data_IF_987284994248
#
_entry.id   IF_987284994248
#
_cell.length_a   1.000
_cell.length_b   1.000
_cell.length_c   1.000
_cell.angle_alpha   90.00
_cell.angle_beta   90.00
_cell.angle_gamma   90.00
#
_symmetry.space_group_name_H-M   'P 1'
#
loop_
_entity.id
_entity.type
_entity.pdbx_description
1 polymer ?
#
# COMPACT_ATOMS: atom_id res chain seq x y z
N UNK A 1 -10.91 2.68 18.76
CA UNK A 1 -12.12 2.36 17.57
C UNK A 1 -12.57 1.35 17.10
N UNK A 2 -11.75 1.08 16.00
CA UNK A 2 -11.44 -0.44 15.41
C UNK A 2 -11.93 -1.39 16.45
N UNK A 3 -12.02 -1.83 17.01
CA UNK A 3 -12.35 -2.47 18.35
C UNK A 3 -13.76 -2.66 18.74
N UNK A 4 -14.25 -1.50 18.32
CA UNK A 4 -16.06 -1.39 18.64
C UNK A 4 -16.56 -1.80 17.36
N UNK A 5 -16.04 -2.14 16.07
CA UNK A 5 -16.53 -2.57 15.40
C UNK A 5 -16.89 -4.23 15.15
N UNK A 6 -16.21 -4.55 15.96
CA UNK A 6 -16.35 -5.99 16.51
C UNK A 6 -15.75 -6.61 18.12
N UNK A 7 -16.67 -6.52 18.57
CA UNK A 7 -16.15 -6.67 20.38
C UNK A 7 -15.59 -7.59 20.67
N UNK A 8 -16.26 -8.98 20.27
CA UNK A 8 -15.78 -10.41 20.56
C UNK A 8 -14.61 -10.57 20.09
N UNK A 9 -14.06 -10.02 18.88
CA UNK A 9 -12.67 -10.33 18.48
C UNK A 9 -11.77 -9.35 19.03
N UNK A 10 -11.87 -8.24 19.28
CA UNK A 10 -11.05 -7.49 20.48
C UNK A 10 -11.09 -8.16 21.68
N UNK A 11 -12.01 -8.39 22.21
CA UNK A 11 -12.29 -9.11 23.13
C UNK A 11 -10.88 -10.52 23.52
N UNK A 12 -11.22 -11.24 22.18
CA UNK A 12 -9.83 -12.68 22.38
C UNK A 12 -8.54 -12.14 21.80
N UNK A 13 -8.97 -11.26 20.81
CA UNK A 13 -7.45 -10.34 20.55
C UNK A 13 -6.55 -10.31 22.01
N UNK A 14 -7.03 -9.65 22.70
CA UNK A 14 -6.38 -9.33 24.23
C UNK A 14 -6.21 -10.43 24.88
N UNK A 15 -7.06 -11.88 25.16
CA UNK A 15 -6.41 -12.75 25.61
C UNK A 15 -5.87 -13.71 25.29
N UNK A 16 -5.90 -13.44 23.43
CA UNK A 16 -5.10 -14.62 22.95
C UNK A 16 -4.03 -14.20 22.10
N UNK A 17 -3.23 -13.07 22.65
CA UNK A 17 -2.12 -12.55 21.90
C UNK A 17 -0.84 -13.21 20.83
N UNK A 18 -1.03 -14.83 21.40
CA UNK A 18 -0.51 -15.71 20.33
C UNK A 18 -0.72 -16.17 19.83
N UNK A 19 -2.20 -16.11 19.34
CA UNK A 19 -3.44 -16.39 18.25
C UNK A 19 -2.88 -15.21 17.22
N UNK A 20 -1.78 -15.66 16.27
CA UNK A 20 -1.80 -14.53 15.23
C UNK A 20 -2.06 -15.23 14.09
N UNK A 21 -2.65 -14.47 12.86
CA UNK A 21 -3.16 -14.68 11.72
C UNK A 21 -2.35 -15.31 10.97
N UNK A 22 -2.81 -16.52 9.75
CA UNK A 22 -2.20 -17.06 8.92
C UNK A 22 -1.18 -16.06 8.01
N UNK A 23 0.18 -16.48 7.27
CA UNK A 23 0.96 -15.76 6.64
C UNK A 23 0.40 -15.23 5.65
N UNK A 24 -0.78 -16.22 4.69
CA UNK A 24 -1.60 -15.74 3.55
C UNK A 24 -2.31 -14.40 3.85
N UNK A 25 -2.76 -14.45 5.14
CA UNK A 25 -4.22 -13.45 5.80
C UNK A 25 -2.93 -12.15 5.91
N UNK A 26 -1.81 -12.74 6.68
CA UNK A 26 -0.98 -10.91 7.05
C UNK A 26 -0.35 -10.13 5.30
N UNK A 27 -0.26 -11.17 4.97
CA UNK A 27 0.49 -10.52 3.44
C UNK A 27 -0.99 -10.14 2.57
N UNK A 28 -2.06 -10.49 3.09
CA UNK A 28 -3.27 -9.67 2.44
C UNK A 28 -3.54 -8.22 3.12
N UNK A 29 -3.43 -8.17 4.10
CA UNK A 29 -3.18 -7.23 5.36
C UNK A 29 -2.60 -6.00 5.24
N UNK A 30 -1.17 -6.40 5.07
CA UNK A 30 0.33 -5.95 4.57
C UNK A 30 -0.23 -5.24 3.19
N UNK A 31 -0.49 -5.83 2.07
CA UNK A 31 -0.92 -5.54 0.55
C UNK A 31 -1.85 -4.45 1.01
N UNK A 32 -3.25 -4.40 1.98
CA UNK A 32 -3.82 -3.42 2.15
C UNK A 32 -3.53 -1.99 2.43
N UNK A 33 -2.59 -2.29 3.53
CA UNK A 33 -1.83 -1.00 4.31
C UNK A 33 -0.96 -0.35 3.98
N UNK A 34 -0.20 -1.07 3.10
CA UNK A 34 0.89 -0.33 1.64
C UNK A 34 -0.11 0.67 0.90
N UNK A 35 -1.25 -0.27 0.28
CA UNK A 35 -1.82 0.56 -0.62
C UNK A 35 -2.58 1.92 0.11
N UNK A 36 -3.24 1.57 1.02
CA UNK A 36 -3.86 2.80 1.74
C UNK A 36 -2.86 4.27 1.78
N UNK A 37 -1.27 3.72 2.47
CA UNK A 37 -0.29 4.61 2.29
C UNK A 37 -0.14 5.19 0.89
N UNK A 38 -0.09 4.61 0.43
CA UNK A 38 0.53 4.77 -1.60
C UNK A 38 -0.77 5.60 -2.12
N UNK A 39 -1.51 5.56 -1.87
CA UNK A 39 -2.85 6.42 -2.05
C UNK A 39 -3.34 7.45 -1.57
N UNK A 40 -3.15 7.17 -0.67
CA UNK A 40 -3.05 8.64 0.39
C UNK A 40 -2.14 9.85 0.01
N UNK A 41 -0.69 9.33 0.21
CA UNK A 41 0.12 10.07 -0.81
C UNK A 41 0.14 10.79 -1.74
N UNK A 42 -0.95 9.91 -2.53
CA UNK A 42 -1.27 10.44 -4.16
C UNK A 42 -2.32 11.17 -4.25
N UNK A 43 -3.25 11.47 -3.32
CA UNK A 43 -4.44 11.80 -3.35
C UNK A 43 -4.64 12.96 -2.20
N UNK A 44 -3.59 12.81 -1.06
CA UNK A 44 -4.06 14.56 -0.11
C UNK A 44 -2.10 14.82 0.14
N UNK A 45 -1.98 15.48 1.10
CA UNK A 45 -0.61 15.87 1.81
C UNK A 45 -0.74 15.34 3.36
N UNK A 46 0.57 15.49 3.26
CA UNK A 46 1.04 14.57 4.72
C UNK A 46 -0.26 15.22 6.12
N UNK A 47 -0.10 16.70 5.80
CA UNK A 47 -0.83 17.05 7.39
C UNK A 47 -2.46 16.45 7.36
N UNK A 48 -3.10 16.08 6.47
CA UNK A 48 -4.47 15.25 6.42
C UNK A 48 -4.22 13.88 6.75
N UNK A 49 -2.92 13.47 6.48
CA UNK A 49 -3.23 11.53 6.31
C UNK A 49 -2.84 11.31 7.75
N UNK A 50 -3.45 10.05 8.28
CA UNK A 50 -3.83 9.65 9.23
C UNK A 50 -3.61 10.08 10.23
N UNK A 51 -4.54 10.70 10.73
CA UNK A 51 -5.03 11.91 11.71
C UNK A 51 -5.63 11.20 12.85
N UNK A 52 -4.74 11.03 14.28
CA UNK A 52 -5.01 10.37 15.58
C UNK A 52 -6.49 11.46 15.96
N UNK A 53 -7.63 10.71 16.32
CA UNK A 53 -8.64 11.27 17.04
C UNK A 53 -8.92 10.51 18.32
N UNK A 54 -9.31 11.66 19.44
CA UNK A 54 -9.42 10.85 20.01
C UNK A 54 -10.66 11.61 20.82
N UNK A 55 -12.22 10.59 21.50
CA UNK A 55 -13.16 10.70 22.43
C UNK A 55 -13.85 10.20 23.36
N UNK A 56 -14.09 9.97 24.44
CA UNK A 56 -14.01 9.66 25.44
C UNK A 56 -13.51 8.36 25.82
N UNK A 57 -12.38 8.36 25.81
CA UNK A 57 -11.57 6.96 25.59
C UNK A 57 -11.85 6.18 25.11
N UNK A 58 -12.15 6.56 23.70
CA UNK A 58 -11.95 5.61 22.17
C UNK A 58 -11.03 6.70 21.47
N UNK A 59 -10.10 5.75 20.70
CA UNK A 59 -8.69 6.55 20.17
C UNK A 59 -9.18 5.94 18.79
N UNK A 60 -8.90 6.61 17.63
CA UNK A 60 -9.53 6.50 16.38
C UNK A 60 -8.33 6.92 15.66
N UNK A 61 -7.83 6.35 13.79
CA UNK A 61 -6.89 6.85 13.56
C UNK A 61 -7.51 6.82 11.62
N UNK A 62 -8.12 8.31 11.11
CA UNK A 62 -8.59 8.82 10.39
C UNK A 62 -7.37 8.07 9.21
N UNK A 63 -7.75 7.74 7.77
CA UNK A 63 -6.91 7.61 7.23
C UNK A 63 -6.67 8.81 6.07
N UNK A 64 -8.15 9.55 5.76
CA UNK A 64 -7.77 10.54 5.17
C UNK A 64 -8.89 12.17 6.08
N UNK A 65 -8.19 13.19 6.64
CA UNK A 65 -9.09 13.88 7.05
C UNK A 65 -8.54 15.48 6.81
N UNK A 66 -9.67 16.20 5.95
CA UNK A 66 -9.33 17.25 5.65
C UNK A 66 -10.49 18.39 5.97
N UNK A 67 -11.73 18.04 5.22
CA UNK A 67 -12.86 18.69 5.85
C UNK A 67 -13.73 17.44 6.57
N UNK A 68 -13.89 16.15 5.85
CA UNK A 68 -14.82 15.00 5.99
C UNK A 68 -13.75 13.72 6.45
N UNK A 69 -14.48 12.86 7.38
CA UNK A 69 -13.59 11.40 7.44
C UNK A 69 -13.60 11.03 6.22
N UNK A 70 -12.43 10.09 5.82
CA UNK A 70 -12.40 8.87 4.82
C UNK A 70 -11.96 8.16 5.07
N UNK A 71 -12.60 6.86 4.78
CA UNK A 71 -11.63 5.71 5.52
C UNK A 71 -11.70 4.61 3.44
N UNK A 72 -9.95 4.74 3.75
CA UNK A 72 -9.81 3.86 2.86
C UNK A 72 -10.08 2.13 2.65
N UNK A 73 -10.63 1.50 1.73
CA UNK A 73 -10.91 -0.09 1.80
C UNK A 73 -10.29 -0.79 0.54
N UNK A 74 -9.36 -1.63 1.00
CA UNK A 74 -9.37 -2.69 -0.17
C UNK A 74 -9.67 -3.78 0.43
N UNK A 75 -10.90 -4.59 -0.95
CA UNK A 75 -11.60 -5.67 -1.26
C UNK A 75 -11.62 -6.74 -2.19
N UNK A 76 -11.61 -7.52 -2.01
CA UNK A 76 -12.66 -8.54 -3.46
C UNK A 76 -13.21 -7.61 -3.70
N UNK A 77 -14.11 -8.16 -5.07
CA UNK A 77 -15.37 -7.74 -5.70
C UNK A 77 -16.66 -7.54 -4.64
N UNK A 78 -17.36 -6.84 -4.52
CA UNK A 78 -18.48 -6.52 -4.21
C UNK A 78 -19.53 -7.16 -4.85
N UNK A 79 -20.49 -8.15 -4.44
CA UNK A 79 -21.82 -8.21 -5.11
C UNK A 79 -22.68 -7.37 -5.57
N UNK A 80 -22.53 -7.34 -7.32
CA UNK A 80 -23.51 -6.28 -8.02
C UNK A 80 -24.93 -6.69 -7.30
N UNK A 81 -25.53 -5.19 -7.23
CA UNK A 81 -26.97 -5.00 -6.71
C UNK A 81 -27.29 -5.60 -5.41
N UNK A 82 -26.21 -5.43 -4.71
CA UNK A 82 -26.18 -5.26 -2.96
C UNK A 82 -26.05 -4.27 -2.74
N UNK A 83 -26.48 -3.31 -1.44
CA UNK A 83 -25.97 -2.10 -1.27
C UNK A 83 -25.00 -2.15 -0.29
N UNK A 84 -23.67 -1.23 -0.05
CA UNK A 84 -22.84 -1.40 1.00
C UNK A 84 -23.09 -1.40 2.10
N UNK A 85 -24.12 -1.04 2.59
CA UNK A 85 -25.03 -1.17 3.89
C UNK A 85 -25.18 -3.33 4.23
N UNK A 86 -25.31 -3.26 3.03
CA UNK A 86 -25.24 -5.22 2.99
C UNK A 86 -25.00 -6.32 3.51
N UNK A 87 -23.60 -5.40 3.04
CA UNK A 87 -22.44 -6.17 2.31
C UNK A 87 -21.28 -6.03 3.13
N UNK A 88 -20.99 -4.77 3.78
CA UNK A 88 -19.92 -4.05 4.85
C UNK A 88 -20.71 -3.37 5.77
N UNK A 89 -21.67 -3.40 6.49
CA UNK A 89 -22.37 -2.65 7.16
C UNK A 89 -20.82 -2.24 8.23
N UNK A 90 -20.03 -2.56 8.71
CA UNK A 90 -18.96 -2.66 9.70
C UNK A 90 -18.00 -1.12 8.99
N UNK A 91 -17.61 -0.94 7.40
CA UNK A 91 -17.27 0.23 7.17
C UNK A 91 -17.64 1.43 7.22
N UNK A 92 -19.25 1.29 7.23
CA UNK A 92 -20.38 2.36 7.51
C UNK A 92 -20.29 2.59 9.00
N UNK A 93 -20.17 1.66 9.64
CA UNK A 93 -20.05 1.59 10.98
C UNK A 93 -18.30 2.36 11.82
N UNK A 94 -17.80 2.12 11.00
CA UNK A 94 -16.16 2.73 11.20
C UNK A 94 -16.54 4.49 10.77
N UNK A 95 -16.56 4.74 9.92
CA UNK A 95 -16.83 6.45 9.41
C UNK A 95 -17.94 6.97 10.42
N UNK A 96 -18.88 6.50 10.52
CA UNK A 96 -19.73 6.94 11.66
C UNK A 96 -19.33 7.40 12.95
N UNK A 97 -17.94 6.06 13.50
CA UNK A 97 -18.10 6.31 14.86
C UNK A 97 -16.68 7.84 14.39
N UNK A 98 -15.69 8.00 13.27
CA UNK A 98 -15.57 9.08 12.87
C UNK A 98 -15.96 10.36 13.00
N UNK A 99 -17.06 10.33 12.03
CA UNK A 99 -18.03 11.53 12.17
C UNK A 99 -18.08 11.89 13.42
N UNK A 100 -18.71 11.07 14.51
CA UNK A 100 -18.77 11.53 16.24
C UNK A 100 -17.71 12.13 16.70
N UNK A 101 -16.79 11.59 16.31
CA UNK A 101 -15.72 11.55 17.26
C UNK A 101 -15.10 13.12 16.54
N UNK A 102 -15.28 13.49 15.47
CA UNK A 102 -14.42 14.76 14.63
C UNK A 102 -15.70 15.99 14.76
N UNK A 103 -17.06 15.55 15.14
CA UNK A 103 -18.27 16.41 14.81
C UNK A 103 -18.58 16.60 14.08
N UNK A 104 -18.67 15.95 12.88
CA UNK A 104 -19.13 16.14 11.12
C UNK A 104 -19.81 15.14 10.66
N UNK A 105 -21.20 15.68 10.19
CA UNK A 105 -22.83 14.78 9.71
C UNK A 105 -22.06 13.94 9.07
N UNK A 106 -20.60 14.08 8.11
CA UNK A 106 -20.97 13.36 6.86
C UNK A 106 -19.62 12.60 7.03
N UNK A 107 -19.23 11.81 6.03
CA UNK A 107 -18.22 11.38 5.62
C UNK A 107 -18.27 10.32 4.65
N UNK A 108 -17.31 9.67 4.26
CA UNK A 108 -16.86 9.17 2.95
C UNK A 108 -16.14 7.69 3.02
N UNK A 109 -16.48 6.88 1.88
CA UNK A 109 -15.67 5.78 2.05
C UNK A 109 -15.10 5.13 0.72
N UNK A 110 -13.98 5.13 0.59
CA UNK A 110 -13.22 4.94 -0.87
C UNK A 110 -12.89 3.36 -0.80
N UNK A 111 -13.45 2.83 -2.13
CA UNK A 111 -13.53 1.20 -1.73
C UNK A 111 -12.47 1.03 -3.52
N UNK A 112 -11.34 0.36 -3.03
CA UNK A 112 -10.66 -0.30 -4.28
C UNK A 112 -10.91 -2.26 -4.26
N UNK A 113 -11.55 -2.08 -5.64
CA UNK A 113 -11.63 -3.86 -5.59
C UNK A 113 -10.29 -4.36 -6.23
N UNK A 114 -10.01 -5.70 -5.70
CA UNK A 114 -8.86 -6.09 -6.04
C UNK A 114 -8.62 -7.13 -7.26
N UNK A 115 -10.36 -7.42 -7.71
CA UNK A 115 -10.89 -8.75 -9.01
C UNK A 115 -12.28 -8.33 -9.22
N UNK A 116 -12.16 -7.90 -9.93
CA UNK A 116 -13.58 -7.07 -10.81
C UNK A 116 -13.21 -6.37 -12.07
N UNK A 117 -11.83 -5.68 -12.48
CA UNK A 117 -11.54 -4.20 -13.25
C UNK A 117 -11.18 -5.13 -14.77
N UNK A 118 -10.74 -6.45 -14.62
CA UNK A 118 -10.49 -6.78 -16.24
C UNK A 118 -11.91 -7.40 -16.94
N UNK A 119 -13.09 -7.38 -16.64
CA UNK A 119 -14.02 -7.70 -17.76
C UNK A 119 -15.05 -6.35 -17.73
N UNK A 120 -14.76 -5.73 -16.95
CA UNK A 120 -15.75 -4.02 -17.17
C UNK A 120 -15.04 -3.15 -17.80
N UNK A 121 -13.80 -2.82 -17.85
CA UNK A 121 -13.20 -1.58 -18.52
C UNK A 121 -12.92 -0.31 -17.46
N UNK A 122 -13.66 -0.64 -16.46
CA UNK A 122 -13.94 0.58 -14.72
C UNK A 122 -12.76 0.48 -14.01
N UNK A 123 -12.30 1.66 -14.06
CA UNK A 123 -11.17 1.58 -13.17
C UNK A 123 -11.98 1.23 -11.92
N UNK A 124 -10.95 0.20 -10.80
CA UNK A 124 -12.00 -0.59 -9.52
C UNK A 124 -11.57 0.29 -8.22
N UNK A 125 -12.33 1.70 -8.59
CA UNK A 125 -12.53 2.53 -7.08
C UNK A 125 -13.30 3.17 -7.25
N UNK A 126 -14.72 3.10 -6.32
CA UNK A 126 -15.52 3.88 -6.27
C UNK A 126 -15.82 4.41 -4.58
N UNK A 127 -16.02 5.32 -4.89
CA UNK A 127 -16.37 6.63 -3.85
C UNK A 127 -17.78 6.54 -3.42
N UNK A 128 -18.25 6.58 -1.77
CA UNK A 128 -19.33 6.43 -0.96
C UNK A 128 -19.15 7.53 -0.29
N UNK A 129 -20.51 8.66 -0.55
CA UNK A 129 -21.12 9.52 0.77
C UNK A 129 -21.75 8.89 1.59
N UNK A 130 -21.41 9.30 2.78
CA UNK A 130 -22.44 9.19 3.45
C UNK A 130 -23.00 9.94 5.37
N UNK A 131 -24.08 10.18 5.42
CA UNK A 131 -24.60 11.34 6.19
C UNK A 131 -24.79 10.48 7.71
N UNK A 132 -24.30 11.16 8.65
CA UNK A 132 -25.28 10.67 9.84
C UNK A 132 -26.09 11.36 10.62
N UNK A 133 -27.40 11.63 10.47
CA UNK A 133 -28.27 13.08 10.96
C UNK A 133 -27.99 13.06 12.27
N UNK A 134 -27.78 11.88 13.29
CA UNK A 134 -27.41 11.99 14.50
C UNK A 134 -26.46 11.06 15.57
N UNK A 135 -25.36 12.49 15.11
CA UNK A 135 -24.06 11.98 15.71
C UNK A 135 -24.11 11.60 17.35
N UNK A 136 -25.39 12.24 18.13
CA UNK A 136 -25.24 11.87 19.57
C UNK A 136 -25.70 10.32 19.87
N UNK A 137 -26.82 9.59 19.05
CA UNK A 137 -26.55 8.13 18.98
C UNK A 137 -25.77 7.47 18.47
N UNK A 138 -25.02 8.19 17.52
CA UNK A 138 -23.46 7.22 17.67
C UNK A 138 -22.66 7.28 18.63
N UNK A 139 -22.54 8.36 19.33
CA UNK A 139 -21.60 8.49 20.59
C UNK A 139 -22.16 7.92 21.08
N UNK A 140 -23.60 7.65 21.48
CA UNK A 140 -24.05 6.91 23.00
C UNK A 140 -23.84 5.22 22.27
N UNK A 141 -23.68 4.77 20.94
CA UNK A 141 -23.65 3.66 20.99
C UNK A 141 -22.25 3.00 20.96
N UNK A 142 -21.33 4.20 20.97
CA UNK A 142 -19.89 3.58 21.30
C UNK A 142 -19.59 4.01 22.78
N UNK A 143 -19.97 4.71 23.10
CA UNK A 143 -20.28 4.29 24.84
C UNK A 143 -20.37 3.28 25.52
N UNK A 144 -21.27 2.38 24.85
CA UNK A 144 -22.20 1.18 25.04
C UNK A 144 -20.98 0.21 24.68
N UNK A 145 -20.48 0.26 23.29
CA UNK A 145 -19.37 -0.94 23.24
C UNK A 145 -18.58 -0.64 23.70
N UNK A 146 -17.96 -0.02 24.13
CA UNK A 146 -16.87 0.33 24.91
C UNK A 146 -17.05 -0.24 26.30
N UNK A 147 -18.01 0.32 26.92
CA UNK A 147 -18.28 -0.36 28.24
C UNK A 147 -18.60 -1.77 28.13
N UNK A 148 -19.57 -2.10 27.30
CA UNK A 148 -19.31 -3.60 27.32
C UNK A 148 -18.11 -4.62 27.10
N UNK A 149 -17.28 -3.93 26.20
CA UNK A 149 -15.92 -4.46 26.23
C UNK A 149 -15.08 -4.36 27.14
N UNK A 150 -15.19 -3.40 27.95
CA UNK A 150 -14.75 -3.36 29.42
C UNK A 150 -15.19 -3.92 30.54
N UNK A 151 -16.03 -3.83 30.46
CA UNK A 151 -16.85 -5.30 31.27
C UNK A 151 -16.04 -6.48 31.29
N UNK A 152 -16.63 -7.03 29.74
CA UNK A 152 -16.21 -8.41 29.43
C UNK A 152 -14.61 -8.34 30.30
N UNK A 153 -13.52 -7.66 28.95
CA UNK A 153 -12.06 -7.72 30.06
C UNK A 153 -12.07 -7.97 31.72
N UNK A 154 -12.55 -6.98 31.99
CA UNK A 154 -12.64 -7.12 33.80
C UNK A 154 -13.38 -8.60 34.30
N UNK A 155 -14.83 -8.97 33.88
CA UNK A 155 -15.19 -9.65 34.62
C UNK A 155 -15.12 -11.27 33.67
N UNK A 156 -13.66 -11.53 33.02
CA UNK A 156 -13.52 -12.49 32.31
C UNK A 156 -14.34 -12.65 31.52
N UNK A 157 -15.73 -12.53 30.71
CA UNK A 157 -16.75 -13.11 30.11
C UNK A 157 -16.86 -12.39 29.02
N UNK A 158 -17.35 -12.72 27.60
CA UNK A 158 -17.71 -12.45 26.64
C UNK A 158 -18.99 -12.57 26.30
N UNK A 159 -19.91 -13.79 27.20
CA UNK A 159 -21.21 -14.29 26.74
C UNK A 159 -22.19 -13.01 26.63
N UNK A 160 -21.78 -11.70 27.14
CA UNK A 160 -22.82 -10.50 26.43
C UNK A 160 -22.27 -9.99 25.55
N UNK A 161 -21.20 -9.59 24.67
CA UNK A 161 -20.50 -9.30 23.28
C UNK A 161 -21.44 -10.18 22.51
N UNK A 162 -21.66 -9.24 21.38
CA UNK A 162 -22.43 -9.95 20.01
C UNK A 162 -21.38 -10.83 19.20
N UNK A 163 -21.95 -11.94 18.68
CA UNK A 163 -21.57 -12.60 17.46
C UNK A 163 -20.47 -11.78 16.62
N UNK A 164 -19.14 -12.20 16.62
CA UNK A 164 -18.24 -11.64 15.20
C UNK A 164 -18.96 -11.35 13.76
N UNK A 165 -18.15 -10.32 13.77
CA UNK A 165 -19.33 -10.17 12.03
C UNK A 165 -18.66 -11.20 10.86
N UNK A 166 -17.29 -11.42 11.73
CA UNK A 166 -16.38 -12.73 10.91
C UNK A 166 -16.60 -14.29 11.09
N UNK A 167 -17.48 -14.25 11.79
CA UNK A 167 -17.78 -15.88 12.08
C UNK A 167 -18.68 -16.41 11.06
N UNK A 168 -18.48 -17.71 11.00
CA UNK A 168 -17.96 -18.28 9.78
C UNK A 168 -17.52 -18.29 8.24
N UNK A 169 -16.63 -16.87 8.45
CA UNK A 169 -15.73 -15.93 7.14
C UNK A 169 -14.35 -16.49 7.51
N UNK A 170 -14.05 -17.03 8.28
CA UNK A 170 -12.06 -17.06 8.40
C UNK A 170 -12.00 -16.28 9.65
N UNK A 171 -13.00 -16.11 10.54
CA UNK A 171 -11.98 -15.80 11.99
C UNK A 171 -10.96 -16.50 12.70
N UNK A 172 -9.84 -15.82 13.22
CA UNK A 172 -8.73 -16.36 13.74
C UNK A 172 -9.00 -16.79 15.03
N UNK A 173 -9.99 -16.81 15.77
CA UNK A 173 -10.38 -17.13 17.09
C UNK A 173 -11.95 -17.98 17.01
N UNK A 174 -11.98 -18.82 15.69
CA UNK A 174 -12.86 -19.35 15.59
C UNK A 174 -12.77 -20.54 16.80
N UNK A 175 -11.97 -21.37 16.91
CA UNK A 175 -11.20 -22.50 17.88
C UNK A 175 -11.59 -21.68 19.55
N UNK A 176 -11.09 -20.91 19.87
CA UNK A 176 -10.91 -19.99 21.28
C UNK A 176 -12.72 -19.91 21.78
N UNK A 177 -13.31 -19.07 20.19
CA UNK A 177 -14.35 -17.83 20.72
C UNK A 177 -15.66 -18.59 20.62
N UNK A 178 -17.09 -18.16 21.40
CA UNK A 178 -18.01 -18.92 21.86
C UNK A 178 -19.16 -18.32 20.56
N UNK A 179 -18.71 -17.49 19.40
CA UNK A 179 -19.53 -17.48 18.55
C UNK A 179 -21.04 -18.18 18.24
N UNK A 180 -20.27 -19.55 17.77
CA UNK A 180 -21.46 -20.86 17.76
C UNK A 180 -22.43 -21.11 18.88
N UNK A 181 -22.28 -20.76 20.11
CA UNK A 181 -23.21 -20.89 20.87
C UNK A 181 -23.39 -19.56 21.56
N UNK A 182 -23.38 -18.48 20.98
CA UNK A 182 -23.72 -16.90 21.94
C UNK A 182 -25.44 -16.97 21.38
N UNK A 183 -26.13 -16.58 22.26
CA UNK A 183 -27.25 -16.13 21.95
C UNK A 183 -27.50 -14.50 21.19
N UNK A 184 -26.22 -14.04 21.81
CA UNK A 184 -26.15 -12.32 21.62
C UNK A 184 -26.06 -12.10 19.70
N UNK A 185 -27.12 -11.59 19.22
CA UNK A 185 -26.83 -11.26 17.66
C UNK A 185 -25.82 -10.35 17.55
N UNK A 186 -25.46 -10.21 16.06
CA UNK A 186 -24.11 -9.22 15.71
C UNK A 186 -25.06 -7.94 15.62
N UNK A 187 -24.75 -7.24 16.07
CA UNK A 187 -25.07 -5.60 16.05
C UNK A 187 -24.22 -4.77 14.92
N UNK A 188 -24.73 -4.37 13.61
CA UNK A 188 -25.04 -3.25 13.10
C UNK A 188 -25.59 -1.99 13.07
N UNK A 189 -25.72 -1.83 14.30
CA UNK A 189 -26.46 -0.41 14.81
C UNK A 189 -25.99 1.26 14.52
N UNK A 190 -24.84 1.54 14.38
CA UNK A 190 -24.13 2.16 13.96
C UNK A 190 -24.71 2.87 12.41
N UNK A 191 -24.30 1.47 11.64
CA UNK A 191 -24.83 1.31 10.60
C UNK A 191 -26.43 1.57 10.21
N UNK A 192 -26.79 1.19 11.10
CA UNK A 192 -28.48 1.60 11.04
C UNK A 192 -28.91 3.05 11.49
N UNK A 193 -27.86 3.73 11.99
CA UNK A 193 -28.05 5.19 12.33
C UNK A 193 -27.58 6.20 10.87
N UNK A 194 -27.12 4.90 9.82
CA UNK A 194 -26.64 6.30 8.65
C UNK A 194 -27.83 6.62 8.11
N UNK A 195 -27.96 7.61 7.51
CA UNK A 195 -28.63 8.02 6.62
C UNK A 195 -28.62 7.56 5.02
N UNK A 196 -28.43 8.68 4.11
CA UNK A 196 -28.32 7.60 2.88
C UNK A 196 -26.84 7.78 2.33
N UNK A 197 -26.96 6.58 2.12
CA UNK A 197 -25.62 5.99 1.72
C UNK A 197 -25.48 5.99 0.15
N UNK A 198 -24.48 6.83 -0.58
CA UNK A 198 -25.33 7.20 -1.89
C UNK A 198 -23.43 7.02 -2.48
N UNK A 199 -23.42 5.94 -3.81
CA UNK A 199 -21.96 6.40 -4.67
C UNK A 199 -21.98 7.92 -4.95
N UNK A 200 -20.35 8.30 -4.85
CA UNK A 200 -20.13 9.50 -4.95
C UNK A 200 -18.92 9.43 -6.51
N UNK A 201 -19.94 9.89 -7.34
CA UNK A 201 -18.85 10.02 -9.18
C UNK A 201 -18.54 11.01 -8.75
N UNK A 202 -18.14 12.50 -8.30
CA UNK A 202 -17.99 13.31 -7.68
C UNK A 202 -15.76 13.18 -7.29
N UNK A 203 -16.54 12.87 -5.85
CA UNK A 203 -15.67 12.43 -5.31
C UNK A 203 -14.65 11.35 -6.15
N UNK A 204 -15.12 10.41 -6.69
CA UNK A 204 -14.52 9.45 -7.28
C UNK A 204 -13.52 9.91 -8.23
N UNK A 205 -14.19 10.74 -9.04
CA UNK A 205 -13.53 11.56 -10.41
C UNK A 205 -12.72 11.97 -9.94
N UNK A 206 -12.67 13.14 -8.74
CA UNK A 206 -11.48 13.88 -8.29
C UNK A 206 -10.18 13.23 -8.13
N UNK A 207 -10.52 11.90 -6.99
CA UNK A 207 -9.45 11.39 -6.51
C UNK A 207 -8.62 10.67 -7.81
N UNK A 208 -9.57 10.35 -8.94
CA UNK A 208 -8.90 9.86 -10.47
C UNK A 208 -8.40 11.09 -10.89
N UNK A 209 -8.43 11.99 -10.84
CA UNK A 209 -7.52 13.17 -11.37
C UNK A 209 -6.48 13.33 -10.60
N UNK A 210 -6.29 13.44 -9.50
CA UNK A 210 -5.31 13.42 -8.49
C UNK A 210 -3.96 12.47 -8.97
N UNK A 211 -4.85 11.28 -9.34
CA UNK A 211 -3.96 10.25 -9.71
C UNK A 211 -3.33 10.06 -11.15
N UNK A 212 -3.86 11.07 -12.04
CA UNK A 212 -3.67 11.16 -13.11
C UNK A 212 -2.58 11.76 -13.56
N UNK A 213 -1.73 12.90 -12.54
CA UNK A 213 -0.81 14.03 -13.10
C UNK A 213 0.55 13.32 -12.18
N UNK A 214 1.03 12.41 -13.33
CA UNK A 214 2.74 12.44 -13.12
C UNK A 214 3.28 13.83 -13.32
N UNK A 215 3.93 14.22 -11.57
CA UNK A 215 4.78 15.51 -11.76
C UNK A 215 6.06 14.43 -12.23
N UNK A 216 6.78 14.97 -13.45
CA UNK A 216 7.93 14.44 -13.84
C UNK A 216 8.68 14.92 -12.50
N UNK A 217 9.25 13.64 -11.84
CA UNK A 217 10.69 14.61 -11.34
C UNK A 217 11.59 15.54 -12.12
N UNK A 218 11.47 16.41 -11.85
CA UNK A 218 12.90 17.74 -11.99
C UNK A 218 14.34 17.19 -12.44
N UNK A 219 14.66 16.13 -11.83
CA UNK A 219 15.57 15.46 -11.18
C UNK A 219 15.60 13.85 -11.97
N UNK A 220 16.83 13.63 -11.81
CA UNK A 220 17.04 12.20 -12.02
C UNK A 220 17.45 10.90 -10.78
N UNK A 221 17.09 9.87 -10.64
CA UNK A 221 17.19 8.75 -9.75
C UNK A 221 17.75 7.72 -10.15
N UNK A 222 18.58 7.36 -9.51
CA UNK A 222 19.70 6.23 -9.80
C UNK A 222 18.93 5.12 -10.04
N UNK A 223 17.51 4.69 -9.95
CA UNK A 223 16.68 4.05 -11.42
C UNK A 223 16.59 4.45 -12.76
N UNK A 224 17.04 5.69 -13.04
CA UNK A 224 16.90 6.49 -14.31
C UNK A 224 18.48 5.76 -14.92
N UNK A 225 19.58 5.87 -14.22
CA UNK A 225 20.75 5.23 -14.75
C UNK A 225 20.80 3.95 -15.27
N UNK A 226 20.03 2.78 -14.56
CA UNK A 226 19.65 1.62 -14.44
C UNK A 226 18.36 1.13 -16.17
N UNK A 227 17.48 1.96 -16.56
CA UNK A 227 16.96 2.38 -17.34
C UNK A 227 17.35 3.60 -18.28
N UNK A 228 18.05 4.12 -18.86
CA UNK A 228 18.49 5.10 -19.55
C UNK A 228 17.31 5.58 -20.35
N UNK A 229 17.40 5.08 -21.65
CA UNK A 229 16.44 4.75 -22.64
C UNK A 229 15.07 5.39 -21.99
N UNK A 230 14.22 4.59 -21.39
CA UNK A 230 12.96 4.23 -20.45
C UNK A 230 12.73 5.90 -19.62
N UNK A 231 14.27 5.94 -18.83
CA UNK A 231 13.81 7.21 -18.39
C UNK A 231 13.72 8.32 -19.69
N UNK A 232 14.74 8.54 -20.59
CA UNK A 232 14.60 9.56 -21.58
C UNK A 232 13.11 10.25 -21.78
N UNK A 233 12.74 8.41 -22.40
CA UNK A 233 11.10 8.54 -23.26
C UNK A 233 9.71 9.11 -21.95
N UNK A 234 9.74 9.02 -20.81
CA UNK A 234 8.83 9.27 -19.38
C UNK A 234 9.13 10.82 -19.76
N UNK A 235 10.33 11.70 -19.92
CA UNK A 235 10.67 12.61 -19.73
C UNK A 235 9.74 13.42 -20.56
N UNK A 236 9.78 12.96 -21.80
CA UNK A 236 9.15 13.16 -23.04
C UNK A 236 7.36 13.72 -23.33
N UNK A 237 7.21 12.72 -23.10
CA UNK A 237 5.57 12.14 -23.23
C UNK A 237 4.73 13.10 -21.98
N UNK A 238 5.72 13.64 -21.14
CA UNK A 238 4.76 14.91 -20.17
C UNK A 238 4.20 15.85 -20.63
N UNK A 239 4.23 15.88 -22.18
CA UNK A 239 3.77 16.72 -22.87
C UNK A 239 2.25 16.32 -23.84
N UNK A 240 2.19 15.43 -23.82
CA UNK A 240 0.31 15.27 -25.32
C UNK A 240 -0.46 15.07 -24.24
N UNK A 241 -1.22 15.54 -24.96
CA UNK A 241 -3.06 15.42 -24.64
C UNK A 241 -3.37 13.79 -24.62
N UNK A 242 -3.95 13.26 -23.61
CA UNK A 242 -4.17 12.10 -24.05
C UNK A 242 -6.09 11.76 -24.21
N UNK A 243 -6.57 10.78 -25.30
CA UNK A 243 -8.08 10.43 -25.30
C UNK A 243 -8.61 9.94 -23.49
N UNK A 244 -9.54 9.83 -23.34
CA UNK A 244 -10.17 9.63 -22.02
C UNK A 244 -10.23 8.01 -21.78
N UNK A 245 -10.35 7.03 -23.04
CA UNK A 245 -10.13 5.86 -22.85
C UNK A 245 -8.57 4.96 -21.65
N UNK A 246 -7.64 5.59 -22.56
CA UNK A 246 -6.42 6.01 -22.34
C UNK A 246 -6.04 6.29 -20.66
N UNK A 247 -6.79 7.22 -20.75
CA UNK A 247 -6.39 7.76 -18.78
C UNK A 247 -7.16 6.70 -18.10
N UNK A 248 -8.44 6.19 -18.37
CA UNK A 248 -8.87 5.23 -17.45
C UNK A 248 -8.40 3.97 -17.63
N UNK A 249 -7.58 3.74 -18.25
CA UNK A 249 -6.53 2.51 -18.21
C UNK A 249 -5.06 2.63 -17.24
N UNK A 250 -4.81 3.91 -17.64
CA UNK A 250 -3.61 4.03 -16.93
C UNK A 250 -4.05 4.41 -15.52
N UNK A 251 -4.97 4.73 -15.28
CA UNK A 251 -5.75 5.25 -14.34
C UNK A 251 -5.73 3.56 -13.05
N UNK A 252 -6.29 2.77 -13.84
CA UNK A 252 -6.50 1.54 -13.18
C UNK A 252 -5.39 0.65 -13.16
N UNK A 253 -4.15 0.63 -14.13
CA UNK A 253 -3.07 0.18 -13.80
C UNK A 253 -2.24 0.95 -12.67
N UNK A 254 -2.30 2.39 -12.75
CA UNK A 254 -1.57 2.56 -11.54
C UNK A 254 -2.28 2.35 -10.27
N UNK A 255 -3.22 2.29 -10.02
CA UNK A 255 -3.76 2.12 -9.08
C UNK A 255 -3.90 0.36 -8.47
N UNK A 256 -3.44 -0.59 -9.74
CA UNK A 256 -2.81 -1.65 -9.53
C UNK A 256 -1.73 -1.97 -9.07
N UNK A 257 -0.71 -0.87 -9.76
CA UNK A 257 0.66 -0.87 -8.91
C UNK A 257 0.92 -0.37 -7.80
N UNK A 258 -0.39 0.21 -7.24
CA UNK A 258 -0.15 0.82 -5.50
C UNK A 258 -0.23 -0.48 -4.96
N UNK A 259 -1.31 -1.24 -5.44
CA UNK A 259 -2.06 -2.91 -4.71
C UNK A 259 -0.69 -3.85 -4.65
N UNK A 260 0.23 -3.55 -5.77
CA UNK A 260 1.38 -4.33 -6.28
C UNK A 260 2.63 -3.91 -5.00
N UNK A 261 3.24 -2.74 -4.86
CA UNK A 261 3.89 -1.66 -4.33
C UNK A 261 3.44 -1.76 -2.49
N UNK A 262 1.90 -2.17 -2.69
CA UNK A 262 1.72 -1.83 -1.10
C UNK A 262 2.35 -3.42 -0.15
N UNK A 263 2.38 -4.42 -0.71
CA UNK A 263 2.79 -5.13 -0.03
C UNK A 263 4.52 -4.92 0.12
N UNK A 264 5.15 -4.76 -1.13
CA UNK A 264 6.21 -4.26 -1.34
C UNK A 264 6.57 -3.26 -0.15
N UNK A 265 5.89 -2.12 0.42
CA UNK A 265 6.00 -1.31 0.85
C UNK A 265 6.10 -1.54 2.27
N UNK A 266 4.90 -2.49 2.74
CA UNK A 266 4.65 -2.99 4.08
C UNK A 266 5.81 -4.03 4.12
N UNK A 267 6.23 -4.69 3.62
CA UNK A 267 7.93 -5.60 3.59
C UNK A 267 8.90 -4.60 3.53
N UNK A 268 9.04 -3.68 2.95
CA UNK A 268 10.12 -2.63 2.67
C UNK A 268 10.08 -2.23 4.48
N UNK A 269 8.98 -1.96 4.55
CA UNK A 269 8.90 -0.83 6.27
C UNK A 269 8.85 -1.90 7.30
N UNK A 270 9.01 -3.26 7.38
CA UNK A 270 9.48 -4.33 8.60
C UNK A 270 10.63 -4.11 8.13
N UNK A 271 11.27 -4.31 6.85
CA UNK A 271 13.18 -4.32 6.56
C UNK A 271 13.20 -2.95 7.27
N UNK A 272 12.21 -1.89 6.94
CA UNK A 272 13.20 -0.57 7.60
C UNK A 272 13.32 0.35 9.07
N UNK A 273 12.35 -0.66 9.42
CA UNK A 273 11.71 0.25 10.96
C UNK A 273 12.71 -1.32 11.46
N UNK A 274 13.87 -1.38 11.47
CA UNK A 274 14.80 -1.83 12.51
C UNK A 274 14.75 -1.27 13.95
N UNK A 275 15.66 -1.29 14.59
CA UNK A 275 15.84 -0.57 15.93
C UNK A 275 16.07 0.85 15.69
N UNK A 276 15.86 1.59 16.19
CA UNK A 276 16.28 3.30 16.88
C UNK A 276 17.94 3.13 16.37
N UNK A 277 18.46 4.10 14.91
CA UNK A 277 19.68 3.63 14.74
C UNK A 277 20.29 2.55 13.92
N UNK A 278 19.19 1.71 13.11
CA UNK A 278 19.64 0.60 12.56
C UNK A 278 19.57 1.06 10.86
N UNK A 279 19.04 2.26 10.35
CA UNK A 279 18.42 2.68 9.33
C UNK A 279 18.76 3.98 9.33
N UNK A 280 19.62 4.43 7.89
CA UNK A 280 19.93 5.55 7.34
C UNK A 280 19.19 6.12 6.15
N UNK A 281 18.99 7.40 5.67
CA UNK A 281 18.86 7.34 4.48
C UNK A 281 19.99 8.79 4.47
N UNK A 282 20.90 8.25 3.14
CA UNK A 282 21.69 8.96 2.72
C UNK A 282 21.73 9.82 1.14
N UNK A 283 21.76 10.92 1.51
CA UNK A 283 21.10 11.66 0.26
C UNK A 283 22.10 11.52 -0.85
N UNK A 284 22.55 11.32 -2.20
CA UNK A 284 22.72 11.50 -3.54
C UNK A 284 22.87 12.65 -3.94
N UNK A 285 23.68 13.50 -3.99
CA UNK A 285 23.28 14.48 -5.29
C UNK A 285 24.67 14.99 -5.96
N UNK A 286 24.47 15.13 -7.15
CA UNK A 286 25.43 15.15 -8.56
C UNK A 286 24.69 15.56 -9.80
N UNK A 287 25.31 17.28 -10.00
CA UNK A 287 24.50 17.49 -11.51
C UNK A 287 22.90 17.69 -11.41
N UNK A 288 21.69 16.81 -12.13
CA UNK A 288 20.64 16.75 -12.28
C UNK A 288 20.65 15.18 -11.26
N UNK A 289 21.23 14.64 -10.55
CA UNK A 289 20.78 13.65 -10.06
C UNK A 289 20.61 13.81 -8.63
N UNK A 290 19.38 13.74 -8.09
CA UNK A 290 19.04 13.12 -6.73
C UNK A 290 18.06 12.55 -6.24
N UNK A 291 18.61 11.72 -5.53
CA UNK A 291 18.33 10.56 -5.16
C UNK A 291 18.40 10.16 -3.49
N UNK A 292 17.72 9.08 -2.72
CA UNK A 292 18.30 8.90 -1.43
C UNK A 292 18.26 7.32 -1.36
N UNK A 293 19.43 7.21 -0.87
CA UNK A 293 20.26 5.49 -0.64
C UNK A 293 19.88 5.41 0.77
N UNK A 294 19.27 4.14 0.79
CA UNK A 294 18.94 3.91 2.43
C UNK A 294 20.17 2.65 2.76
N UNK A 295 20.73 3.03 3.72
CA UNK A 295 21.60 2.29 4.73
C UNK A 295 21.36 1.31 5.75
N UNK A 296 21.02 0.19 5.85
CA UNK A 296 20.81 -0.67 7.27
C UNK A 296 21.76 -0.98 7.72
N UNK A 297 22.30 -1.04 9.12
CA UNK A 297 23.29 -1.16 9.56
C UNK A 297 24.64 -0.93 8.68
N UNK A 298 24.81 0.04 8.46
CA UNK A 298 25.80 0.68 7.21
C UNK A 298 25.82 0.41 6.14
N UNK A 299 25.05 -0.32 5.07
CA UNK A 299 25.18 -1.15 4.20
C UNK A 299 24.14 -0.50 3.38
N UNK A 300 24.23 0.27 2.48
CA UNK A 300 23.07 0.09 0.95
C UNK A 300 22.47 -0.89 1.24
N UNK A 301 20.90 -0.73 1.26
CA UNK A 301 19.79 -2.21 1.31
C UNK A 301 18.61 -1.52 -0.01
N UNK A 302 18.46 -2.85 -0.55
CA UNK A 302 18.01 -2.84 -0.86
C UNK A 302 16.44 -4.21 -1.10
N UNK A 303 15.17 -4.01 -1.34
CA UNK A 303 13.99 -5.04 -1.62
C UNK A 303 13.62 -5.10 -2.67
N UNK A 304 13.50 -6.25 -3.03
CA UNK A 304 13.00 -6.44 -4.12
C UNK A 304 12.32 -7.87 -4.59
N UNK A 305 11.16 -8.04 -4.91
CA UNK A 305 10.26 -8.90 -5.31
C UNK A 305 10.54 -10.07 -6.44
N UNK A 306 10.04 -11.05 -6.71
CA UNK A 306 10.23 -11.82 -7.52
C UNK A 306 9.07 -12.81 -7.44
N UNK A 307 8.83 -12.92 -8.60
CA UNK A 307 7.49 -14.23 -9.24
C UNK A 307 7.96 -15.53 -9.54
N UNK A 308 9.10 -15.65 -9.53
CA UNK A 308 9.47 -16.51 -9.58
C UNK A 308 9.25 -17.98 -8.78
N UNK A 309 9.16 -19.41 -9.46
CA UNK A 309 8.52 -20.30 -8.44
C UNK A 309 9.33 -21.23 -7.93
N UNK A 310 10.61 -20.82 -8.22
CA UNK A 310 11.75 -21.32 -7.54
C UNK A 310 12.83 -20.16 -7.03
N UNK A 311 13.71 -20.68 -6.09
CA UNK A 311 14.85 -20.25 -5.92
C UNK A 311 15.92 -19.87 -7.13
N UNK A 312 16.68 -18.51 -7.24
CA UNK A 312 17.61 -18.77 -8.05
C UNK A 312 19.14 -19.09 -7.06
N UNK A 313 19.78 -19.90 -7.93
CA UNK A 313 20.94 -19.94 -7.47
C UNK A 313 21.93 -19.00 -7.39
N UNK A 314 22.34 -18.92 -5.96
CA UNK A 314 23.34 -17.75 -5.62
C UNK A 314 23.98 -17.23 -6.70
N UNK A 315 25.12 -17.96 -7.40
CA UNK A 315 25.90 -17.73 -8.88
C UNK A 315 25.24 -16.93 -9.83
N UNK A 316 23.69 -17.16 -10.24
CA UNK A 316 23.13 -17.30 -11.04
C UNK A 316 22.39 -15.62 -11.10
N UNK A 317 22.61 -15.45 -9.78
CA UNK A 317 21.82 -13.81 -9.62
C UNK A 317 22.02 -12.76 -10.04
N UNK A 318 23.22 -12.47 -10.32
CA UNK A 318 23.64 -11.22 -11.61
C UNK A 318 23.21 -11.28 -12.90
N UNK A 319 22.61 -12.64 -13.09
CA UNK A 319 22.45 -12.65 -14.48
C UNK A 319 21.21 -13.12 -14.74
N UNK A 320 20.38 -13.27 -13.42
CA UNK A 320 18.82 -13.59 -13.80
C UNK A 320 18.18 -12.18 -12.85
N UNK A 321 19.01 -11.39 -12.41
CA UNK A 321 18.38 -9.77 -12.07
C UNK A 321 19.30 -9.12 -12.41
N UNK A 322 19.72 -8.60 -13.26
CA UNK A 322 21.02 -8.00 -13.22
C UNK A 322 20.80 -6.28 -13.08
N UNK A 323 19.47 -6.05 -13.43
CA UNK A 323 18.95 -4.71 -12.78
C UNK A 323 19.24 -4.64 -11.34
N UNK A 324 19.16 -5.33 -10.80
CA UNK A 324 19.37 -5.12 -8.95
C UNK A 324 20.64 -5.07 -8.57
N UNK A 325 21.64 -5.68 -9.28
CA UNK A 325 22.80 -5.46 -8.81
C UNK A 325 23.92 -4.22 -9.84
N UNK A 326 23.50 -4.10 -10.66
CA UNK A 326 23.16 -2.18 -11.40
C UNK A 326 22.77 -1.32 -10.48
N UNK A 327 21.69 -1.73 -9.63
CA UNK A 327 20.60 -0.09 -9.02
C UNK A 327 21.93 0.24 -7.51
N UNK A 328 21.83 -1.67 -7.13
CA UNK A 328 22.86 -1.77 -5.91
C UNK A 328 24.01 -1.51 -6.06
N UNK A 329 24.88 -1.75 -7.30
CA UNK A 329 26.23 -1.33 -7.26
C UNK A 329 26.10 0.69 -7.51
N UNK A 330 25.12 0.95 -8.21
CA UNK A 330 25.31 2.54 -8.59
C UNK A 330 24.74 2.79 -6.70
N UNK A 331 23.96 2.65 -5.84
CA UNK A 331 23.71 2.98 -4.59
C UNK A 331 25.24 2.67 -3.88
N UNK A 332 25.92 1.57 -4.24
CA UNK A 332 27.16 1.52 -2.99
C UNK A 332 28.35 2.45 -3.97
N UNK A 333 27.89 2.82 -4.88
CA UNK A 333 29.38 3.26 -5.61
C UNK A 333 29.09 5.15 -5.25
N UNK A 334 27.74 5.14 -5.31
CA UNK A 334 28.04 6.98 -4.98
C UNK A 334 27.22 7.35 -3.34
N UNK A 335 27.52 6.00 -2.84
CA UNK A 335 27.59 6.30 -0.86
C UNK A 335 29.13 5.90 -0.26
N UNK A 336 29.87 5.35 -1.66
CA UNK A 336 31.66 4.94 -1.16
C UNK A 336 31.59 4.07 -0.26
N UNK A 337 30.21 3.18 -0.39
CA UNK A 337 30.42 1.86 0.20
C UNK A 337 30.87 0.57 -0.52
N UNK A 338 31.74 -0.30 0.03
CA UNK A 338 32.08 -1.88 -0.97
C UNK A 338 31.33 -3.09 -1.07
N UNK A 339 30.10 -2.78 -0.03
CA UNK A 339 29.35 -3.45 0.05
C UNK A 339 27.60 -2.83 0.17
N UNK A 340 27.10 -3.72 -0.67
CA UNK A 340 25.22 -3.78 -0.35
C UNK A 340 24.69 -4.87 0.08
N UNK A 341 23.25 -4.70 0.62
CA UNK A 341 22.47 -5.62 0.63
C UNK A 341 20.90 -5.72 -0.02
N UNK A 342 20.87 -7.04 -0.36
CA UNK A 342 19.65 -7.10 -1.10
C UNK A 342 19.02 -8.22 -0.77
N UNK A 343 17.45 -7.76 -0.23
CA UNK A 343 16.42 -8.85 0.65
C UNK A 343 15.75 -8.87 -0.62
N UNK A 344 15.52 -9.96 -1.15
CA UNK A 344 14.68 -10.90 -2.08
C UNK A 344 13.76 -11.66 -2.16
N UNK A 345 12.40 -11.26 -2.17
CA UNK A 345 11.34 -12.52 -1.71
C UNK A 345 10.39 -12.82 -2.51
N UNK A 346 10.71 -14.24 -2.54
CA UNK A 346 10.03 -15.05 -3.92
C UNK A 346 8.63 -15.05 -3.42
N UNK A 347 7.45 -14.22 -4.39
CA UNK A 347 6.08 -14.29 -3.66
C UNK A 347 5.38 -16.02 -4.12
N UNK A 348 5.80 -16.68 -5.11
CA UNK A 348 5.31 -17.71 -5.82
C UNK A 348 6.04 -18.90 -5.49
N UNK A 349 7.25 -18.82 -4.20
CA UNK A 349 8.08 -20.23 -3.57
C UNK A 349 6.65 -20.86 -2.52
N UNK A 350 6.62 -21.74 -2.84
CA UNK A 350 5.54 -22.74 -1.61
C UNK A 350 6.62 -23.00 -0.06
N UNK A 351 7.62 -23.02 -0.60
CA UNK A 351 8.63 -23.59 1.11
C UNK A 351 8.01 -21.56 1.66
N UNK A 352 7.77 -21.73 2.55
CA UNK A 352 7.80 -20.31 4.08
C UNK A 352 9.41 -20.11 4.10
N UNK A 353 10.08 -20.93 4.36
CA UNK A 353 11.37 -20.46 4.73
C UNK A 353 12.37 -20.17 3.78
N UNK A 354 12.09 -20.43 2.28
CA UNK A 354 12.59 -20.09 1.31
C UNK A 354 11.78 -18.37 0.75
N UNK A 355 10.95 -18.13 1.10
CA UNK A 355 10.40 -16.83 0.57
C UNK A 355 10.83 -15.65 0.50
N UNK A 356 12.03 -15.45 2.08
CA UNK A 356 12.75 -14.65 2.02
C UNK A 356 14.36 -14.71 2.43
N UNK A 357 15.27 -14.51 0.78
CA UNK A 357 16.64 -14.75 0.98
C UNK A 357 16.97 -13.29 0.99
N UNK A 358 18.17 -13.09 2.16
CA UNK A 358 19.19 -12.16 2.01
C UNK A 358 20.91 -12.10 1.82
N UNK A 359 20.85 -11.32 0.95
CA UNK A 359 22.32 -11.56 -0.30
C UNK A 359 23.46 -10.14 0.42
N UNK A 360 24.29 -10.30 1.01
CA UNK A 360 25.51 -9.11 1.30
C UNK A 360 26.06 -9.64 0.05
N UNK A 361 26.49 -8.20 -0.61
CA UNK A 361 26.98 -8.36 -2.05
C UNK A 361 28.15 -7.56 -2.32
N UNK A 362 29.20 -8.22 -2.73
CA UNK A 362 30.18 -6.81 -2.24
C UNK A 362 31.08 -6.62 -4.03
N UNK A 363 31.08 -5.33 -3.83
CA UNK A 363 31.03 -4.67 -5.37
C UNK A 363 33.05 -4.18 -6.16
N UNK A 364 33.63 -4.98 -6.65
CA UNK A 364 34.93 -4.25 -7.64
C UNK A 364 34.83 -3.26 -8.00
N UNK A 365 36.17 -2.57 -7.93
CA UNK A 365 36.37 -1.09 -8.25
C UNK A 365 35.16 -0.21 -8.57
N UNK A 366 34.78 -0.14 -7.04
CA UNK A 366 33.67 1.29 -6.92
C UNK A 366 33.87 2.67 -7.96
N UNK A 367 35.23 2.85 -7.81
CA UNK A 367 35.62 4.19 -8.36
C UNK A 367 35.06 3.90 -10.42
N UNK A 368 35.04 2.59 -10.95
CA UNK A 368 34.44 2.31 -12.27
C UNK A 368 33.32 2.44 -12.23
N UNK A 369 32.46 2.07 -11.09
CA UNK A 369 30.96 2.12 -11.31
C UNK A 369 30.28 3.48 -10.97
N UNK A 370 31.34 4.09 -10.07
CA UNK A 370 30.59 5.82 -9.93
C UNK A 370 31.10 6.96 -11.29
N UNK A 371 32.14 6.03 -12.04
CA UNK A 371 32.12 7.03 -13.10
C UNK A 371 31.36 6.61 -14.19
N UNK A 372 31.06 5.16 -14.12
CA UNK A 372 29.86 4.71 -15.10
C UNK A 372 28.53 5.66 -14.94
N UNK A 373 27.93 5.79 -13.66
CA UNK A 373 26.95 6.17 -13.17
C UNK A 373 26.73 7.25 -13.45
N UNK A 374 28.29 8.37 -13.05
CA UNK A 374 28.07 9.90 -13.61
C UNK A 374 28.07 9.97 -15.00
N UNK A 375 28.32 9.53 -15.71
CA UNK A 375 28.79 8.75 -17.75
C UNK A 375 27.33 8.80 -17.87
N UNK A 376 26.02 8.28 -17.02
CA UNK A 376 24.64 7.55 -17.54
C UNK A 376 24.55 9.22 -17.19
N UNK A 377 24.49 9.73 -16.33
CA UNK A 377 23.65 11.24 -15.53
C UNK A 377 24.04 11.97 -16.83
N UNK A 378 25.40 12.50 -17.35
CA UNK A 378 25.61 13.46 -18.42
C UNK A 378 25.07 13.11 -19.53
N UNK A 379 24.89 11.27 -20.15
CA UNK A 379 24.23 11.19 -21.34
C UNK A 379 22.86 11.34 -21.29
N UNK A 380 22.30 11.08 -19.84
CA UNK A 380 20.38 11.68 -19.74
C UNK A 380 19.93 12.69 -20.15
N UNK A 381 21.26 13.84 -19.89
CA UNK A 381 21.06 15.37 -19.73
C UNK A 381 21.32 15.97 -21.14
N UNK A 382 22.10 15.24 -21.79
CA UNK A 382 22.49 15.64 -23.08
C UNK A 382 21.52 15.18 -24.27
N UNK A 383 21.32 14.06 -24.04
CA UNK A 383 20.49 12.82 -25.04
C UNK A 383 19.58 13.55 -25.93
N UNK A 384 20.11 13.78 -27.68
CA UNK A 384 18.47 14.46 -28.38
C UNK A 384 18.01 12.98 -28.90
N UNK A 385 18.40 11.82 -28.44
CA UNK A 385 17.92 10.62 -28.77
C UNK A 385 18.33 9.69 -28.17
N UNK A 386 17.62 7.83 -28.37
CA UNK A 386 17.25 7.08 -27.48
C UNK A 386 18.88 6.42 -27.54
N UNK A 387 19.26 6.61 -29.02
CA UNK A 387 20.14 5.90 -29.16
C UNK A 387 21.50 6.20 -28.85
N UNK A 388 21.70 7.50 -28.09
CA UNK A 388 22.77 7.77 -27.83
C UNK A 388 22.89 6.98 -26.04
N UNK A 389 22.15 6.67 -25.50
CA UNK A 389 22.36 5.87 -24.35
C UNK A 389 22.05 4.43 -24.25
N UNK A 390 22.62 3.74 -23.15
CA UNK A 390 22.90 2.26 -23.23
C UNK A 390 21.37 1.69 -23.02
N UNK A 391 21.49 0.26 -24.08
CA UNK A 391 20.39 -0.28 -24.58
C UNK A 391 20.03 -0.25 -22.79
N UNK A 392 18.45 -1.26 -22.71
CA UNK A 392 17.63 -1.51 -21.85
C UNK A 392 17.86 -3.15 -21.98
N UNK A 393 18.16 -4.35 -20.46
CA UNK A 393 18.25 -5.22 -20.76
C UNK A 393 17.42 -6.03 -20.99
N UNK A 394 17.31 -6.79 -22.30
CA UNK A 394 16.23 -7.44 -23.37
C UNK A 394 15.20 -7.50 -22.73
N UNK A 395 15.39 -8.37 -22.02
CA UNK A 395 13.90 -8.67 -21.23
C UNK A 395 12.65 -7.40 -20.74
N UNK A 396 13.23 -6.55 -20.42
CA UNK A 396 12.93 -5.20 -20.60
C UNK A 396 12.57 -5.04 -21.52
N UNK A 397 12.56 -5.00 -22.47
CA UNK A 397 12.17 -4.18 -24.04
C UNK A 397 10.83 -5.29 -24.42
N UNK A 398 10.80 -6.70 -23.89
CA UNK A 398 9.48 -7.00 -24.26
C UNK A 398 7.88 -6.22 -24.03
N UNK A 399 8.48 -5.93 -22.59
CA UNK A 399 7.86 -4.96 -21.84
C UNK A 399 7.32 -4.11 -21.44
N UNK A 400 7.93 -3.15 -22.34
CA UNK A 400 8.48 -1.96 -22.29
C UNK A 400 7.73 -0.96 -23.47
N UNK A 401 6.72 -0.28 -22.97
CA UNK A 401 5.88 0.91 -23.95
C UNK A 401 6.45 2.20 -24.87
N UNK A 402 7.79 1.88 -24.73
CA UNK A 402 8.33 2.68 -25.98
C UNK A 402 8.87 1.57 -26.54
N UNK A 403 9.08 0.31 -27.00
CA UNK A 403 9.65 -0.39 -27.31
C UNK A 403 9.52 -0.16 -28.78
N UNK A 404 9.13 0.06 -29.35
CA UNK A 404 8.67 0.51 -30.81
C UNK A 404 9.43 2.02 -31.59
N UNK A 405 9.57 2.77 -29.96
CA UNK A 405 10.42 4.12 -30.24
C UNK A 405 11.58 4.27 -30.10
N UNK A 406 11.65 3.00 -29.24
CA UNK A 406 13.63 2.90 -29.10
C UNK A 406 14.53 2.24 -30.08
N UNK A 407 13.50 2.00 -31.24
CA UNK A 407 14.63 1.84 -32.17
C UNK A 407 15.04 -0.21 -32.19
N UNK A 408 14.79 -0.66 -31.73
CA UNK A 408 15.49 -2.15 -31.07
C UNK A 408 14.17 -3.32 -32.22
N UNK A 409 15.17 -3.12 -33.46
CA UNK A 409 14.73 -4.87 -33.89
C UNK A 409 16.39 -5.54 -33.65
#
# INVERSE_FOLDING_TARGET
MTDLTNLKQAYFRRKHPEITPPLEKQQLMWKGTGFHKIFGFAVSSEEYLEQFVEAEGVVGKIDIYENVPVEVKTTSALAKGRSLLQQRPTYIEQVGMYCAMVNVGEGEIVIYERQGAEESGTVPLTAYHVAFPDLEAVREEMRHRRDLLIQALISNDPSNLPVCAWFGRGCDYSKVCDCSTSSVPSSHKIADLAGKVKVDEVTRQQLLDMLGKPKPPRQFRTTDLVFPRKAYFERRKSVETKSEEKVAEEQGEYLRSMDEAGFVGALKDTIRYGSPGEVENMPVQYASLSDLVRLRQGLPTMVRISKFRSLVERERLPSSFPHYFYRLGFDCALTDHPKGRLFLYYANVSEENAKLMVYDVSFRNLGDIKAEAIRRVELLEKATSPAQLPRCPSWLCRYCSYRDECGEI
#
